data_IF_304757283972
#
_entry.id   IF_304757283972
#
_cell.length_a   1.000
_cell.length_b   1.000
_cell.length_c   1.000
_cell.angle_alpha   90.00
_cell.angle_beta   90.00
_cell.angle_gamma   90.00
#
_symmetry.space_group_name_H-M   'P 1'
#
loop_
_entity.id
_entity.type
_entity.pdbx_description
1 polymer ?
#
# COMPACT_ATOMS: atom_id res chain seq x y z
N UNK A 1 -19.70 -22.80 -8.73
CA UNK A 1 -18.54 -21.94 -7.98
C UNK A 1 -18.71 -21.71 -7.62
N UNK A 2 -17.95 -20.99 -6.52
CA UNK A 2 -18.36 -20.10 -5.32
C UNK A 2 -17.83 -18.68 -6.03
N UNK A 3 -18.58 -18.04 -6.35
CA UNK A 3 -17.87 -16.38 -6.55
C UNK A 3 -16.41 -16.21 -5.33
N UNK A 4 -15.64 -15.40 -5.60
CA UNK A 4 -14.92 -14.57 -4.39
C UNK A 4 -15.62 -13.78 -4.18
N UNK A 5 -15.61 -13.51 -2.91
CA UNK A 5 -15.96 -13.08 -1.31
C UNK A 5 -15.84 -11.88 -1.74
N UNK A 6 -14.73 -11.76 -2.52
CA UNK A 6 -13.47 -10.22 -2.33
C UNK A 6 -12.78 -10.44 -3.57
N UNK A 7 -12.95 -8.86 -4.33
CA UNK A 7 -11.87 -8.74 -5.33
C UNK A 7 -10.07 -8.52 -5.23
N UNK A 8 -9.62 -9.41 -5.52
CA UNK A 8 -8.37 -9.20 -5.12
C UNK A 8 -7.48 -8.33 -6.26
N UNK A 9 -6.54 -7.69 -5.68
CA UNK A 9 -5.76 -6.22 -5.98
C UNK A 9 -5.11 -6.75 -7.07
N UNK A 10 -5.20 -7.83 -8.10
CA UNK A 10 -4.72 -7.97 -9.63
C UNK A 10 -4.62 -6.94 -10.11
N UNK A 11 -4.16 -7.02 -11.38
CA UNK A 11 -3.81 -6.11 -12.57
C UNK A 11 -4.88 -5.86 -13.46
N UNK A 12 -6.08 -7.11 -13.55
CA UNK A 12 -7.24 -6.98 -14.38
C UNK A 12 -8.16 -6.38 -13.42
N UNK A 13 -8.17 -6.29 -12.41
CA UNK A 13 -9.39 -5.71 -10.89
C UNK A 13 -9.08 -4.21 -11.34
N UNK A 14 -7.90 -4.10 -10.83
CA UNK A 14 -7.27 -2.71 -10.63
C UNK A 14 -7.38 -1.81 -11.95
N UNK A 15 -7.31 -2.35 -13.49
CA UNK A 15 -7.67 -1.82 -14.53
C UNK A 15 -8.90 -1.54 -14.71
N UNK A 16 -9.86 -2.87 -14.60
CA UNK A 16 -11.16 -2.59 -14.59
C UNK A 16 -11.62 -1.45 -13.41
N UNK A 17 -11.36 -1.39 -12.21
CA UNK A 17 -11.52 -0.47 -11.31
C UNK A 17 -11.79 0.56 -11.76
N UNK A 18 -10.32 1.00 -12.48
CA UNK A 18 -10.17 2.63 -12.94
C UNK A 18 -10.87 3.07 -14.11
N UNK A 19 -11.10 1.81 -15.22
CA UNK A 19 -11.92 2.20 -16.00
C UNK A 19 -13.55 2.49 -15.62
N UNK A 20 -14.19 1.82 -14.72
CA UNK A 20 -15.42 1.81 -14.45
C UNK A 20 -16.07 3.08 -13.33
N UNK A 21 -14.92 3.36 -12.46
CA UNK A 21 -14.95 4.59 -11.47
C UNK A 21 -16.14 4.19 -10.51
N UNK A 22 -16.66 3.04 -10.19
CA UNK A 22 -17.89 2.68 -9.37
C UNK A 22 -17.83 3.25 -8.21
N UNK A 23 -17.11 3.60 -7.92
CA UNK A 23 -16.37 4.38 -6.31
C UNK A 23 -17.22 6.00 -6.15
N UNK A 24 -16.58 6.69 -7.82
CA UNK A 24 -16.03 7.67 -8.41
C UNK A 24 -14.72 8.28 -7.47
N UNK A 25 -13.53 7.69 -6.80
CA UNK A 25 -12.61 7.51 -6.58
C UNK A 25 -11.59 8.29 -8.00
N UNK A 26 -11.68 8.16 -8.93
CA UNK A 26 -10.72 8.02 -9.71
C UNK A 26 -10.18 9.82 -9.82
N UNK A 27 -10.87 10.63 -9.55
CA UNK A 27 -10.65 12.19 -9.22
C UNK A 27 -9.55 12.11 -8.05
N UNK A 28 -9.71 11.25 -6.42
CA UNK A 28 -9.15 11.22 -5.44
C UNK A 28 -7.63 10.90 -6.32
N UNK A 29 -7.62 9.67 -7.12
CA UNK A 29 -6.25 9.07 -7.65
C UNK A 29 -5.68 10.26 -8.24
N UNK A 30 -6.31 10.72 -8.75
CA UNK A 30 -5.61 11.95 -10.00
C UNK A 30 -5.03 13.08 -8.90
N UNK A 31 -5.72 13.70 -7.97
CA UNK A 31 -5.80 14.46 -7.07
C UNK A 31 -3.59 14.17 -6.50
N UNK A 32 -3.84 12.63 -5.99
CA UNK A 32 -2.89 12.22 -5.08
C UNK A 32 -2.00 12.11 -6.14
N UNK A 33 -1.93 11.82 -7.36
CA UNK A 33 -0.97 11.86 -8.26
C UNK A 33 -0.21 12.75 -9.02
N UNK A 34 -1.21 14.23 -9.00
CA UNK A 34 -0.69 15.70 -8.63
C UNK A 34 0.41 16.04 -7.90
N UNK A 35 -0.04 15.92 -6.50
CA UNK A 35 0.26 15.87 -5.14
C UNK A 35 2.00 15.60 -4.92
N UNK A 36 2.17 13.89 -5.68
CA UNK A 36 3.42 12.80 -5.37
C UNK A 36 4.16 13.44 -6.97
N UNK A 37 3.83 14.31 -7.90
CA UNK A 37 4.34 15.28 -8.57
C UNK A 37 5.05 16.72 -8.56
N UNK A 38 4.61 16.72 -7.52
CA UNK A 38 4.77 18.38 -6.86
C UNK A 38 5.93 18.49 -5.66
N UNK A 39 6.11 17.16 -5.51
CA UNK A 39 7.10 16.70 -4.17
C UNK A 39 8.27 17.47 -4.33
N UNK A 40 9.39 17.87 -3.73
CA UNK A 40 10.77 18.23 -4.22
C UNK A 40 11.69 17.50 -3.56
N UNK A 41 10.72 17.24 -2.21
CA UNK A 41 12.17 16.79 -0.90
C UNK A 41 11.24 15.25 -0.74
N UNK A 42 12.49 15.18 0.24
CA UNK A 42 12.04 13.70 1.10
C UNK A 42 10.85 13.81 1.70
N UNK A 43 9.93 13.37 1.60
CA UNK A 43 8.42 12.88 2.17
C UNK A 43 7.78 11.73 1.88
N UNK A 44 7.19 11.64 3.67
CA UNK A 44 6.52 10.37 4.26
C UNK A 44 4.67 10.60 4.23
N UNK A 45 4.10 10.23 3.93
CA UNK A 45 2.67 10.17 3.32
C UNK A 45 1.35 8.75 4.22
N UNK A 46 1.07 9.35 4.90
CA UNK A 46 0.08 8.50 5.37
C UNK A 46 -1.64 8.57 4.63
N UNK A 47 -1.89 7.05 3.53
CA UNK A 47 -2.73 7.52 3.54
C UNK A 47 -4.19 7.21 4.39
N UNK A 48 -4.73 7.14 4.94
CA UNK A 48 -5.64 6.53 5.93
C UNK A 48 -6.80 6.01 5.46
N UNK A 49 -7.45 5.06 5.49
CA UNK A 49 -8.90 4.69 5.89
C UNK A 49 -9.12 3.22 6.24
N UNK A 50 -10.32 2.89 7.63
CA UNK A 50 -10.75 1.86 7.74
C UNK A 50 -10.13 0.66 6.81
N UNK A 51 -10.25 -0.57 7.62
CA UNK A 51 -10.49 -1.36 6.99
C UNK A 51 -11.62 -1.90 6.24
N UNK A 52 -10.66 -2.41 4.93
CA UNK A 52 -12.54 -3.07 4.15
C UNK A 52 -12.28 -1.71 2.92
N UNK A 53 -12.12 -0.56 3.40
CA UNK A 53 -12.45 0.84 2.57
C UNK A 53 -11.43 0.86 0.98
N UNK A 54 -10.55 -0.18 0.55
CA UNK A 54 -10.35 -0.21 -0.32
C UNK A 54 -8.29 0.30 -0.43
N UNK A 55 -8.06 0.74 0.71
CA UNK A 55 -6.78 1.12 0.45
C UNK A 55 -5.74 0.43 -0.47
N UNK A 56 -6.11 -0.50 -0.38
CA UNK A 56 -4.88 -1.23 -1.36
C UNK A 56 -5.14 -1.29 -2.86
N UNK A 57 -6.38 -1.73 -3.06
CA UNK A 57 -6.78 -1.01 -4.37
C UNK A 57 -6.25 0.69 -4.74
N UNK A 58 -6.75 1.74 -4.39
CA UNK A 58 -6.21 3.18 -4.41
C UNK A 58 -4.57 2.90 -4.27
N UNK A 59 -3.83 2.24 -3.78
CA UNK A 59 -2.28 2.20 -3.81
C UNK A 59 -2.03 1.72 -5.03
N UNK A 60 -2.33 0.79 -5.21
CA UNK A 60 -2.23 -0.13 -6.60
C UNK A 60 -2.84 0.42 -8.13
N UNK A 61 -3.85 1.17 -7.64
CA UNK A 61 -4.51 2.39 -9.17
C UNK A 61 -3.13 3.33 -9.38
N UNK A 62 -3.25 3.88 -8.01
CA UNK A 62 -1.72 5.01 -8.65
C UNK A 62 -0.41 4.41 -8.54
N UNK A 63 0.21 3.09 -8.46
CA UNK A 63 1.43 2.60 -9.12
C UNK A 63 0.66 2.17 -10.55
N UNK A 64 0.05 1.58 -11.15
CA UNK A 64 -0.32 1.19 -12.20
C UNK A 64 0.18 2.53 -13.34
N UNK A 65 -1.10 3.84 -12.81
CA UNK A 65 -0.80 4.84 -13.62
C UNK A 65 1.06 5.54 -14.03
N UNK A 66 1.66 5.61 -12.27
CA UNK A 66 3.07 6.20 -12.63
C UNK A 66 3.94 4.99 -13.34
N UNK A 67 3.51 3.31 -12.93
CA UNK A 67 4.24 2.53 -14.05
C UNK A 67 4.16 2.48 -15.42
N UNK A 68 2.43 2.90 -16.15
CA UNK A 68 2.28 3.33 -17.31
C UNK A 68 3.15 4.44 -17.62
N UNK A 69 3.28 5.64 -17.19
CA UNK A 69 4.18 6.52 -17.57
C UNK A 69 5.71 6.57 -17.42
N UNK A 70 6.28 5.58 -16.63
CA UNK A 70 7.84 5.59 -16.88
C UNK A 70 7.89 4.96 -18.10
N UNK A 71 8.36 5.62 -19.01
CA UNK A 71 8.87 5.19 -20.09
C UNK A 71 9.63 3.57 -19.61
N UNK A 72 10.71 3.38 -18.57
CA UNK A 72 11.26 2.52 -18.49
C UNK A 72 10.94 1.22 -17.51
N UNK A 73 9.77 1.52 -17.25
CA UNK A 73 8.72 0.00 -16.53
C UNK A 73 8.73 -0.51 -17.91
N UNK A 74 8.97 -2.26 -17.86
CA UNK A 74 8.33 -3.23 -18.57
C UNK A 74 7.19 -3.54 -18.07
N UNK A 75 6.50 -3.65 -17.10
CA UNK A 75 5.49 -3.78 -16.55
C UNK A 75 4.16 -3.08 -17.04
N UNK A 76 3.94 -3.00 -18.07
CA UNK A 76 2.68 -1.79 -18.14
C UNK A 76 1.57 -2.31 -18.58
N UNK A 77 0.64 -2.49 -18.01
CA UNK A 77 -0.83 -2.83 -17.69
C UNK A 77 -1.61 -2.22 -18.68
N UNK A 78 -1.51 -0.86 -18.79
CA UNK A 78 -2.46 0.55 -19.87
C UNK A 78 -1.81 0.57 -20.45
N UNK A 79 -2.41 0.94 -22.00
CA UNK A 79 -1.71 1.98 -23.07
C UNK A 79 -1.72 3.40 -22.32
N UNK A 80 -0.59 3.76 -23.21
CA UNK A 80 -0.23 5.40 -23.67
C UNK A 80 -1.72 6.12 -23.52
N UNK A 81 -2.27 5.54 -24.23
CA UNK A 81 -4.06 6.01 -24.62
C UNK A 81 -4.76 6.13 -24.09
N UNK A 82 -4.67 5.12 -22.69
CA UNK A 82 -5.95 4.97 -21.76
C UNK A 82 -4.89 5.49 -20.26
N UNK A 83 -3.88 5.81 -20.58
CA UNK A 83 -3.86 6.34 -19.27
C UNK A 83 -3.74 7.88 -19.55
N UNK A 84 -3.69 8.68 -20.95
CA UNK A 84 -4.11 10.23 -20.81
C UNK A 84 -5.56 10.17 -21.34
N UNK A 85 -6.38 9.02 -21.53
CA UNK A 85 -8.30 9.14 -21.21
C UNK A 85 -8.10 9.00 -19.71
N UNK A 86 -7.95 8.63 -19.01
CA UNK A 86 -7.82 8.96 -17.42
C UNK A 86 -7.36 10.06 -16.60
N UNK A 87 -6.15 10.52 -17.09
CA UNK A 87 -5.33 11.34 -16.23
C UNK A 87 -5.75 12.51 -16.63
N UNK A 88 -6.37 12.57 -18.35
CA UNK A 88 -6.16 14.26 -19.12
C UNK A 88 -4.78 13.94 -19.50
N UNK A 89 -5.23 15.63 -20.50
CA UNK A 89 -3.77 15.61 -21.31
C UNK A 89 -2.46 16.67 -20.77
N UNK A 90 -2.77 16.99 -19.93
CA UNK A 90 -2.16 17.64 -18.75
C UNK A 90 -1.31 17.38 -17.87
N UNK A 91 -2.12 16.22 -17.32
CA UNK A 91 -1.33 15.43 -16.21
C UNK A 91 -0.44 14.12 -16.45
N UNK A 92 -1.10 13.69 -17.54
CA UNK A 92 -0.48 12.68 -18.03
C UNK A 92 0.99 12.90 -19.13
N UNK A 93 1.11 14.42 -19.80
CA UNK A 93 2.40 15.24 -20.58
C UNK A 93 3.19 15.10 -18.94
N UNK A 94 2.71 15.49 -17.46
CA UNK A 94 3.29 16.35 -16.53
C UNK A 94 4.49 14.60 -16.20
N UNK A 95 3.60 13.63 -15.57
CA UNK A 95 3.91 12.40 -15.35
C UNK A 95 4.82 12.13 -16.39
N UNK A 96 5.15 11.96 -17.53
CA UNK A 96 5.90 11.27 -18.71
C UNK A 96 7.05 12.29 -18.84
N UNK A 97 7.26 13.64 -18.12
CA UNK A 97 8.37 14.51 -18.15
C UNK A 97 8.84 14.36 -17.09
N UNK A 98 8.37 13.62 -15.74
CA UNK A 98 8.86 13.48 -14.49
C UNK A 98 8.60 12.14 -14.26
N UNK A 99 8.72 11.02 -14.74
CA UNK A 99 8.66 9.71 -14.45
C UNK A 99 9.23 9.36 -13.34
N UNK A 100 8.50 8.74 -12.65
CA UNK A 100 8.60 8.43 -11.02
C UNK A 100 8.71 6.41 -11.15
N UNK A 101 9.27 5.95 -10.20
CA UNK A 101 9.40 4.30 -10.19
C UNK A 101 9.04 4.06 -9.08
N UNK A 102 7.95 2.98 -8.66
CA UNK A 102 7.07 2.94 -7.58
C UNK A 102 7.83 1.20 -7.15
N UNK A 103 8.17 0.74 -5.97
CA UNK A 103 7.73 -0.16 -5.54
C UNK A 103 6.72 -0.66 -4.47
N UNK A 104 6.10 -1.51 -4.38
CA UNK A 104 5.12 -2.09 -3.47
C UNK A 104 5.62 -3.05 -2.61
N UNK A 105 5.60 -2.38 -1.31
CA UNK A 105 5.77 -3.22 -0.25
C UNK A 105 4.64 -3.60 0.84
N UNK A 106 4.33 -4.97 0.96
CA UNK A 106 3.12 -5.89 1.93
C UNK A 106 3.93 -5.86 2.90
N UNK A 107 3.64 -4.91 4.17
CA UNK A 107 4.48 -5.13 5.75
C UNK A 107 4.08 -6.78 6.32
N UNK A 108 2.81 -6.66 6.00
CA UNK A 108 2.04 -8.24 7.19
C UNK A 108 2.50 -8.98 6.29
N UNK A 109 2.51 -9.44 4.91
CA UNK A 109 3.71 -10.49 4.46
C UNK A 109 4.82 -10.69 4.96
N UNK A 110 5.81 -9.68 5.28
CA UNK A 110 6.83 -9.63 5.62
C UNK A 110 7.31 -9.08 7.19
N UNK A 111 6.29 -9.60 7.95
CA UNK A 111 6.19 -9.08 9.92
C UNK A 111 7.47 -10.41 10.27
N UNK A 112 7.48 -11.47 9.75
CA UNK A 112 7.71 -12.90 10.16
C UNK A 112 9.62 -12.38 10.13
N UNK A 113 10.28 -11.18 9.37
CA UNK A 113 11.39 -11.01 8.61
C UNK A 113 12.04 -10.08 9.99
N UNK A 114 13.24 -11.04 10.67
CA UNK A 114 14.47 -10.63 11.54
C UNK A 114 14.52 -8.93 11.68
N UNK A 115 15.29 -8.03 10.30
CA UNK A 115 14.71 -6.55 10.28
C UNK A 115 14.29 -6.26 9.17
N UNK A 116 13.47 -5.30 9.86
CA UNK A 116 12.65 -4.88 8.81
C UNK A 116 13.49 -3.83 7.36
N UNK A 117 14.63 -3.44 7.80
CA UNK A 117 15.70 -2.95 6.77
C UNK A 117 16.21 -3.56 5.97
N UNK A 118 16.21 -4.78 6.53
CA UNK A 118 17.01 -6.50 5.47
C UNK A 118 15.44 -6.27 4.37
N UNK A 119 14.09 -6.60 4.81
CA UNK A 119 13.52 -6.82 4.06
C UNK A 119 12.87 -5.87 3.27
N UNK A 120 12.81 -4.69 3.56
CA UNK A 120 12.85 -3.25 2.44
C UNK A 120 13.78 -3.20 1.89
N UNK A 121 14.89 -3.58 1.73
CA UNK A 121 15.72 -3.41 0.47
C UNK A 121 15.69 -4.22 -0.24
N UNK A 122 15.74 -5.74 -0.07
CA UNK A 122 15.02 -6.69 -0.53
C UNK A 122 14.09 -6.73 -1.84
N UNK A 123 12.79 -6.15 -0.90
CA UNK A 123 11.67 -5.74 -1.44
C UNK A 123 11.75 -4.58 -2.74
N UNK A 124 12.60 -3.63 -1.86
CA UNK A 124 13.36 -2.38 -3.37
C UNK A 124 14.02 -3.00 -4.38
N UNK A 125 14.68 -3.57 -4.26
CA UNK A 125 15.72 -4.29 -4.95
C UNK A 125 14.84 -5.14 -6.17
N UNK A 126 13.81 -6.21 -5.33
CA UNK A 126 12.93 -7.43 -6.08
C UNK A 126 12.30 -6.40 -6.81
N UNK A 127 11.18 -5.61 -6.27
CA UNK A 127 10.24 -4.37 -7.19
C UNK A 127 11.20 -3.91 -7.97
N UNK A 128 12.39 -3.44 -8.12
CA UNK A 128 13.19 -2.76 -9.31
C UNK A 128 13.92 -3.62 -10.21
N UNK A 129 14.23 -5.20 -10.10
CA UNK A 129 14.53 -5.48 -11.32
C UNK A 129 13.33 -6.16 -11.96
N UNK A 130 12.31 -6.51 -11.00
CA UNK A 130 10.92 -7.24 -11.60
C UNK A 130 10.49 -6.30 -12.67
N UNK A 131 10.24 -4.92 -12.60
CA UNK A 131 9.83 -3.81 -13.25
C UNK A 131 10.43 -3.03 -14.04
N UNK A 132 11.62 -2.24 -14.02
CA UNK A 132 12.35 -1.94 -14.49
C UNK A 132 13.11 -2.49 -15.24
N UNK A 133 13.05 -3.72 -15.70
CA UNK A 133 14.39 -4.36 -16.67
C UNK A 133 14.20 -3.47 -17.79
N UNK A 134 15.30 -2.13 -17.57
CA UNK A 134 15.96 -1.43 -19.17
C UNK A 134 17.75 -1.15 -19.04
N UNK A 135 17.81 -2.36 -20.59
CA UNK A 135 18.74 -1.86 -21.43
C UNK A 135 20.07 -1.53 -20.54
N UNK A 136 21.21 -2.46 -21.24
CA UNK A 136 22.68 -2.58 -20.87
C UNK A 136 23.54 -1.55 -20.28
N UNK A 137 23.14 -0.77 -18.89
CA UNK A 137 23.46 0.51 -18.59
C UNK A 137 23.86 0.16 -16.93
N UNK A 138 24.16 -0.42 -16.48
CA UNK A 138 24.81 -0.80 -15.30
C UNK A 138 25.93 -0.29 -16.11
N UNK A 139 26.85 0.66 -16.47
CA UNK A 139 27.90 1.12 -16.91
C UNK A 139 28.68 2.06 -16.26
N UNK A 140 27.86 2.73 -15.17
CA UNK A 140 28.72 3.37 -14.03
C UNK A 140 28.83 3.14 -12.46
N UNK A 141 28.43 2.17 -11.86
CA UNK A 141 27.70 2.14 -10.71
C UNK A 141 28.26 0.65 -9.82
N UNK A 142 28.62 0.37 -9.00
CA UNK A 142 28.67 -1.43 -8.49
C UNK A 142 27.08 -1.78 -8.97
N UNK A 143 26.82 -3.38 -9.24
CA UNK A 143 25.94 -3.63 -9.16
C UNK A 143 24.71 -3.58 -8.17
N UNK A 144 23.51 -3.03 -8.34
CA UNK A 144 22.36 -3.00 -6.96
C UNK A 144 22.40 -4.16 -6.29
N UNK A 145 22.96 -5.45 -7.08
CA UNK A 145 22.95 -6.81 -5.96
C UNK A 145 24.03 -6.84 -4.98
N UNK A 146 25.19 -6.20 -5.62
CA UNK A 146 26.38 -5.93 -4.85
C UNK A 146 25.94 -5.03 -3.64
N UNK A 147 25.36 -4.28 -3.86
CA UNK A 147 25.15 -3.14 -2.47
C UNK A 147 24.07 -3.85 -2.20
N UNK A 148 23.22 -3.62 -2.06
CA UNK A 148 22.28 -4.68 -1.34
C UNK A 148 22.81 -6.11 -0.95
N UNK A 149 23.84 -7.18 -1.29
CA UNK A 149 24.33 -7.91 -0.51
C UNK A 149 25.44 -7.35 0.62
N UNK A 150 26.25 -6.24 0.14
CA UNK A 150 26.92 -5.43 1.54
C UNK A 150 26.06 -5.02 3.04
N UNK A 151 25.16 -4.28 2.21
CA UNK A 151 23.68 -4.00 3.29
C UNK A 151 23.16 -5.16 3.76
N UNK A 152 23.29 -6.37 3.42
CA UNK A 152 22.66 -7.77 3.79
C UNK A 152 23.87 -7.86 5.25
N UNK A 153 24.65 -7.86 4.81
CA UNK A 153 26.34 -8.84 5.27
C UNK A 153 26.52 -7.67 6.75
N UNK A 154 26.42 -6.25 6.58
CA UNK A 154 26.53 -5.22 7.69
C UNK A 154 25.26 -5.36 9.00
N UNK A 155 23.85 -5.93 8.04
CA UNK A 155 22.84 -6.13 9.31
C UNK A 155 23.30 -7.71 9.70
N UNK A 156 23.39 -8.94 9.43
CA UNK A 156 23.59 -10.55 9.74
C UNK A 156 24.71 -10.37 10.41
N UNK A 157 26.04 -9.70 10.13
CA UNK A 157 27.27 -9.85 10.60
C UNK A 157 27.14 -9.23 11.91
N UNK A 158 26.29 -8.16 11.98
CA UNK A 158 25.99 -7.83 13.79
C UNK A 158 25.07 -8.57 14.51
N UNK A 159 24.12 -9.34 13.63
CA UNK A 159 23.08 -10.18 14.58
C UNK A 159 24.08 -10.93 15.21
N UNK A 160 24.93 -11.93 14.71
CA UNK A 160 26.02 -12.75 14.91
C UNK A 160 27.08 -12.15 16.46
N UNK A 161 27.44 -11.29 16.32
CA UNK A 161 28.54 -10.57 17.22
C UNK A 161 27.35 -9.78 18.05
N UNK A 162 26.45 -9.85 18.50
CA UNK A 162 25.31 -8.82 19.92
C UNK A 162 25.66 -10.47 20.59
N UNK A 163 25.41 -11.13 21.62
CA UNK A 163 24.89 -12.10 21.86
C UNK A 163 26.00 -12.11 22.89
N UNK A 164 27.20 -11.72 23.86
CA UNK A 164 27.59 -11.63 25.49
C UNK A 164 28.89 -10.65 24.66
N UNK A 165 29.26 -9.32 25.49
CA UNK A 165 30.17 -9.49 25.83
C UNK A 165 30.23 -7.89 26.67
N UNK A 166 30.75 -7.13 27.67
CA UNK A 166 30.15 -5.88 28.58
C UNK A 166 31.18 -5.38 27.73
N UNK A 167 30.22 -3.67 27.24
CA UNK A 167 30.44 -2.91 26.52
C UNK A 167 31.98 -1.99 26.55
N UNK A 168 33.20 -2.00 26.27
CA UNK A 168 34.04 -1.06 26.51
C UNK A 168 33.93 -0.30 25.34
N UNK A 169 34.41 1.18 25.91
CA UNK A 169 34.52 2.27 24.89
C UNK A 169 35.12 2.18 23.56
N UNK A 170 35.70 1.22 23.86
CA UNK A 170 36.22 0.93 22.00
C UNK A 170 34.96 -0.26 21.30
N UNK A 171 33.95 -0.47 22.10
CA UNK A 171 33.10 -1.32 21.29
C UNK A 171 32.10 -0.38 20.85
N UNK A 172 32.04 0.58 22.02
CA UNK A 172 30.84 2.13 21.52
C UNK A 172 31.55 2.71 20.24
N UNK A 173 32.74 2.90 19.78
CA UNK A 173 32.58 3.55 18.82
C UNK A 173 32.77 2.88 17.68
N UNK A 174 33.43 1.46 17.89
CA UNK A 174 32.92 0.42 16.75
C UNK A 174 31.36 0.97 16.50
N UNK A 175 30.24 0.41 17.20
CA UNK A 175 29.42 0.30 17.10
C UNK A 175 28.50 1.70 16.08
N UNK A 176 29.24 2.76 16.26
CA UNK A 176 29.03 4.31 15.54
C UNK A 176 29.29 4.26 14.12
N UNK A 177 30.30 3.76 14.34
CA UNK A 177 31.25 3.34 12.82
C UNK A 177 30.11 2.43 12.05
N UNK A 178 30.12 1.18 12.14
CA UNK A 178 29.39 0.20 11.54
C UNK A 178 27.68 1.07 11.36
N UNK A 179 26.88 1.93 12.05
CA UNK A 179 25.95 2.34 11.66
C UNK A 179 25.72 3.19 10.56
N UNK A 180 26.94 4.06 10.72
CA UNK A 180 27.56 5.28 9.12
C UNK A 180 27.61 4.28 8.70
N UNK A 181 28.45 3.40 8.16
CA UNK A 181 28.78 2.84 7.17
C UNK A 181 27.35 1.82 6.70
N UNK A 182 26.83 1.41 7.30
CA UNK A 182 25.53 0.80 6.95
C UNK A 182 24.04 2.03 6.39
N UNK A 183 24.71 3.46 6.89
CA UNK A 183 23.67 4.25 6.79
C UNK A 183 24.28 4.90 5.18
N UNK A 184 25.80 5.23 5.02
CA UNK A 184 26.64 5.27 3.97
C UNK A 184 25.85 4.26 2.45
N UNK A 185 26.08 2.97 2.94
CA UNK A 185 25.24 1.88 1.98
C UNK A 185 23.87 1.79 1.31
N UNK A 186 23.06 1.95 2.38
CA UNK A 186 21.45 2.70 1.88
C UNK A 186 21.75 3.85 1.12
N UNK A 187 22.51 4.53 1.38
CA UNK A 187 22.41 5.98 0.57
C UNK A 187 22.70 5.60 -1.11
N UNK A 188 24.30 4.94 -0.90
CA UNK A 188 24.73 4.33 -2.49
C UNK A 188 23.61 3.46 -3.03
N UNK A 189 23.02 3.02 -1.98
CA UNK A 189 22.10 2.16 -3.22
C UNK A 189 20.71 2.92 -3.73
N UNK A 190 20.35 3.77 -2.97
CA UNK A 190 18.92 4.50 -2.97
C UNK A 190 19.63 5.74 -4.23
N UNK A 191 20.76 5.88 -4.21
CA UNK A 191 21.14 7.28 -4.98
C UNK A 191 21.15 6.22 -6.63
N UNK A 192 21.90 5.17 -6.50
CA UNK A 192 21.92 4.18 -7.66
C UNK A 192 20.68 4.08 -8.01
N UNK A 193 19.25 3.11 -7.83
CA UNK A 193 18.71 3.35 -8.16
C UNK A 193 17.90 4.34 -8.58
N UNK A 194 17.85 5.36 -8.14
CA UNK A 194 17.36 6.61 -8.46
C UNK A 194 17.56 7.44 -9.53
N UNK A 195 19.19 7.45 -9.88
CA UNK A 195 19.90 8.48 -10.88
C UNK A 195 19.58 7.34 -12.05
N UNK A 196 19.42 6.52 -12.29
CA UNK A 196 19.24 5.59 -13.43
C UNK A 196 17.88 5.44 -14.25
N UNK A 197 16.93 5.52 -13.19
CA UNK A 197 15.25 4.76 -13.87
C UNK A 197 14.77 5.70 -13.90
N UNK A 198 14.35 6.91 -12.95
CA UNK A 198 13.16 7.55 -12.61
C UNK A 198 13.80 9.25 -11.66
N UNK A 199 12.97 9.96 -11.99
CA UNK A 199 13.34 11.55 -11.04
C UNK A 199 13.30 11.19 -9.27
N UNK A 200 12.47 10.24 -9.35
CA UNK A 200 12.03 9.51 -7.85
C UNK A 200 11.63 8.36 -7.79
N UNK A 201 11.64 7.47 -6.43
CA UNK A 201 11.00 6.44 -6.08
C UNK A 201 10.38 6.83 -5.04
N UNK A 202 8.79 6.17 -5.58
CA UNK A 202 7.82 5.95 -4.75
C UNK A 202 7.30 4.33 -3.86
N UNK A 203 7.78 4.16 -2.96
CA UNK A 203 7.59 2.74 -1.93
C UNK A 203 5.98 3.14 -1.51
N UNK A 204 5.41 2.08 -1.52
CA UNK A 204 3.83 2.23 -1.01
C UNK A 204 4.11 0.99 0.15
N UNK A 205 3.99 0.95 1.50
CA UNK A 205 3.96 0.43 2.65
C UNK A 205 2.75 0.09 2.53
N UNK A 206 2.37 -0.90 2.49
CA UNK A 206 0.61 -1.50 3.32
C UNK A 206 0.42 -2.85 4.16
N UNK A 207 -0.40 -2.69 4.64
CA UNK A 207 -1.13 -3.48 5.56
C UNK A 207 0.23 -3.32 7.16
N UNK A 208 0.89 -2.03 7.36
CA UNK A 208 1.52 -2.06 8.48
C UNK A 208 0.65 -2.02 9.83
N UNK A 209 -0.69 -1.72 9.46
CA UNK A 209 -1.20 -1.78 11.29
C UNK A 209 -1.96 -3.33 11.20
N UNK A 210 -1.43 -4.23 10.50
CA UNK A 210 -1.87 -5.77 10.73
C UNK A 210 -0.30 -6.39 11.78
N UNK A 211 0.71 -5.73 11.03
CA UNK A 211 2.03 -6.23 12.16
C UNK A 211 2.25 -6.70 13.57
N UNK A 212 2.67 -7.29 13.59
CA UNK A 212 3.11 -7.25 15.34
C UNK A 212 3.86 -5.92 15.75
N UNK A 213 3.89 -5.33 17.05
CA UNK A 213 3.91 -4.25 17.27
C UNK A 213 5.70 -4.06 17.69
N UNK A 214 6.32 -4.80 17.39
CA UNK A 214 7.84 -4.74 17.53
C UNK A 214 8.40 -4.59 16.30
N UNK A 215 7.51 -5.20 14.55
CA UNK A 215 8.04 -4.79 13.44
C UNK A 215 7.42 -3.68 12.74
N UNK A 216 6.05 -3.23 13.49
CA UNK A 216 5.47 -1.83 12.72
C UNK A 216 6.38 -0.51 13.32
N UNK A 217 6.79 -0.74 14.61
CA UNK A 217 7.72 0.34 15.42
C UNK A 217 9.06 0.21 14.46
N UNK A 218 9.98 -0.91 14.56
CA UNK A 218 10.94 -0.90 13.98
C UNK A 218 10.95 -0.10 12.27
N UNK A 219 9.84 -0.62 11.96
CA UNK A 219 10.31 -0.65 10.41
C UNK A 219 10.22 0.89 10.08
N UNK A 220 8.78 1.93 11.10
CA UNK A 220 8.89 3.06 10.75
C UNK A 220 10.37 3.84 11.31
N UNK A 221 10.31 3.09 12.46
CA UNK A 221 12.05 4.10 12.69
C UNK A 221 13.31 3.67 11.82
N UNK A 222 13.07 3.03 10.74
CA UNK A 222 13.84 2.58 9.86
C UNK A 222 13.90 2.99 8.59
N UNK A 223 12.76 3.30 8.22
CA UNK A 223 12.53 4.24 7.19
C UNK A 223 12.50 5.42 7.19
N UNK A 224 12.39 6.11 8.79
CA UNK A 224 12.85 7.67 9.30
C UNK A 224 14.27 8.06 9.51
N UNK A 225 15.17 6.96 9.40
CA UNK A 225 16.38 7.04 9.60
C UNK A 225 16.94 6.77 9.00
N UNK A 226 17.26 5.64 7.72
CA UNK A 226 17.60 5.35 6.83
C UNK A 226 17.41 5.92 5.23
N UNK A 227 15.97 6.37 4.96
CA UNK A 227 15.37 6.82 3.90
C UNK A 227 14.93 8.05 3.79
N UNK A 228 15.27 8.71 4.31
CA UNK A 228 15.39 10.57 4.72
C UNK A 228 16.40 10.78 3.24
N UNK A 229 15.69 10.68 1.93
CA UNK A 229 16.94 11.44 0.68
C UNK A 229 15.40 12.28 -0.04
N UNK A 230 16.03 12.97 -0.86
CA UNK A 230 15.73 13.99 -1.67
C UNK A 230 14.85 13.49 -2.56
N UNK A 231 15.21 12.35 -3.00
CA UNK A 231 14.08 11.61 -4.34
C UNK A 231 13.16 10.63 -4.12
N UNK A 232 13.35 10.66 -2.33
CA UNK A 232 12.49 8.86 -1.94
C UNK A 232 10.98 9.54 -1.47
N UNK A 233 9.83 9.07 -1.28
CA UNK A 233 8.15 9.22 -1.39
C UNK A 233 8.06 8.15 -0.57
N UNK A 234 7.54 7.71 0.84
CA UNK A 234 7.02 6.35 1.23
C UNK A 234 5.44 6.86 1.47
N UNK A 235 4.34 5.64 0.77
CA UNK A 235 3.43 6.17 1.19
C UNK A 235 2.94 5.23 1.98
N UNK A 236 2.35 4.92 3.11
CA UNK A 236 1.83 4.10 4.06
C UNK A 236 0.63 3.95 3.86
N UNK A 237 0.32 3.08 3.53
CA UNK A 237 -1.67 2.79 3.06
C UNK A 237 -2.01 2.11 4.67
N UNK A 238 -2.53 2.93 5.73
CA UNK A 238 -2.65 2.34 6.52
C UNK A 238 -4.11 2.67 7.40
N UNK A 239 -4.89 2.08 8.58
CA UNK A 239 -5.75 2.22 9.28
C UNK A 239 -4.54 2.99 10.80
N UNK A 240 -4.72 4.46 10.48
CA UNK A 240 -4.25 5.20 11.41
C UNK A 240 -4.21 4.63 12.92
N UNK A 241 -6.11 4.91 13.12
CA UNK A 241 -6.34 4.50 14.35
C UNK A 241 -6.02 2.85 15.15
N UNK A 242 -5.76 2.21 14.51
CA UNK A 242 -5.21 0.24 14.91
C UNK A 242 -3.52 0.89 15.01
N UNK A 243 -3.04 1.63 13.89
CA UNK A 243 -1.71 1.84 13.96
C UNK A 243 -0.81 2.15 15.02
N UNK A 244 -2.12 3.23 15.67
CA UNK A 244 -2.00 4.18 17.27
C UNK A 244 -1.60 2.86 18.11
N UNK A 245 -3.04 2.08 17.79
CA UNK A 245 -3.01 0.77 19.20
C UNK A 245 -1.74 -0.09 19.13
N UNK A 246 -1.43 -0.50 18.07
CA UNK A 246 0.02 -1.25 17.47
C UNK A 246 1.16 -0.71 18.36
N UNK A 247 1.25 1.12 18.37
CA UNK A 247 2.85 1.84 18.73
C UNK A 247 2.50 1.46 20.25
N UNK A 248 1.06 1.91 20.88
CA UNK A 248 0.74 1.42 22.06
C UNK A 248 0.74 0.16 23.00
N UNK A 249 0.61 -1.03 22.19
CA UNK A 249 1.16 -1.93 22.51
C UNK A 249 2.66 -2.68 22.69
N UNK A 250 3.34 -1.72 22.28
CA UNK A 250 4.41 -1.91 21.84
C UNK A 250 5.67 -0.83 22.98
N UNK A 251 5.27 0.71 23.27
CA UNK A 251 5.41 1.03 24.49
C UNK A 251 4.86 1.12 25.74
N UNK A 252 3.62 0.77 25.63
CA UNK A 252 2.87 0.70 26.84
C UNK A 252 1.16 1.23 26.40
N UNK A 253 0.43 1.14 27.13
CA UNK A 253 -1.12 1.64 27.04
C UNK A 253 -1.32 3.02 27.06
N UNK A 254 -0.31 3.52 28.17
CA UNK A 254 -0.33 5.22 28.16
C UNK A 254 0.13 6.01 27.23
N UNK A 255 1.12 4.86 26.70
CA UNK A 255 1.59 5.98 25.27
C UNK A 255 1.08 6.74 24.19
N UNK A 256 1.82 8.13 24.09
CA UNK A 256 0.66 8.79 23.08
C UNK A 256 1.38 8.21 22.06
N UNK A 257 0.33 7.16 21.24
CA UNK A 257 0.47 6.87 19.91
C UNK A 257 0.44 7.66 18.67
N UNK A 258 -0.49 8.89 19.23
CA UNK A 258 -0.79 10.19 18.26
C UNK A 258 0.15 10.73 17.97
N UNK A 259 0.81 11.31 18.65
CA UNK A 259 1.97 12.12 18.87
C UNK A 259 3.45 11.88 18.51
N UNK A 260 3.25 10.15 18.67
CA UNK A 260 4.55 8.98 18.11
C UNK A 260 4.24 9.29 16.58
N UNK A 261 3.17 8.84 16.18
CA UNK A 261 3.29 8.73 14.76
C UNK A 261 2.77 9.89 13.78
N UNK A 262 2.92 11.02 14.83
CA UNK A 262 2.74 12.66 14.11
C UNK A 262 4.40 13.06 13.58
N UNK A 263 5.30 12.07 14.17
CA UNK A 263 7.03 12.47 13.61
C UNK A 263 7.40 11.83 12.23
N UNK A 264 6.20 10.88 12.23
CA UNK A 264 6.70 9.60 10.71
C UNK A 264 6.11 10.55 9.34
N UNK A 265 4.82 11.00 9.74
CA UNK A 265 4.03 11.49 8.42
C UNK A 265 4.22 12.77 8.18
N UNK A 266 4.79 13.56 7.53
CA UNK A 266 4.84 14.59 6.85
C UNK A 266 3.52 15.31 6.54
N UNK A 267 2.77 14.40 5.87
CA UNK A 267 0.89 14.33 5.46
C UNK A 267 0.17 12.97 6.02
N UNK A 268 -1.14 13.61 6.27
CA UNK A 268 -2.06 12.60 6.07
C UNK A 268 -2.97 12.86 5.25
N UNK A 269 -3.48 11.92 4.74
CA UNK A 269 -4.46 12.24 3.54
C UNK A 269 -5.74 10.88 4.33
N UNK A 270 -6.98 11.14 3.93
CA UNK A 270 -7.88 10.53 4.37
C UNK A 270 -8.57 9.78 2.83
N UNK A 271 -8.63 8.75 2.52
CA UNK A 271 -9.73 8.55 1.42
C UNK A 271 -10.81 8.98 1.71
N UNK A 272 -11.93 9.47 0.62
CA UNK A 272 -12.90 9.69 1.07
C UNK A 272 -13.95 8.79 0.77
N UNK A 273 -14.73 8.77 1.60
CA UNK A 273 -16.16 8.67 2.07
C UNK A 273 -17.19 8.61 0.40
N UNK A 274 -17.04 7.77 -0.50
CA UNK A 274 -17.90 7.93 -1.57
C UNK A 274 -19.59 7.66 -1.40
N UNK A 275 -20.19 7.71 -2.63
CA UNK A 275 -21.85 7.21 -2.42
C UNK A 275 -21.55 6.00 -2.74
N UNK A 276 -21.70 4.87 -2.58
CA UNK A 276 -21.76 3.28 -2.73
C UNK A 276 -22.89 2.83 -3.85
N UNK A 277 -23.92 4.08 -4.74
CA UNK A 277 -25.02 3.53 -5.04
C UNK A 277 -24.69 2.94 -6.18
N UNK A 278 -23.69 2.60 -7.26
CA UNK A 278 -23.09 2.73 -8.29
C UNK A 278 -22.69 0.91 -8.09
N UNK A 279 -21.99 0.89 -6.71
CA UNK A 279 -21.50 0.03 -6.46
C UNK A 279 -22.23 -0.90 -6.00
N UNK A 280 -23.25 -0.67 -5.26
CA UNK A 280 -24.00 -1.55 -5.19
C UNK A 280 -24.93 -1.90 -6.03
N UNK A 281 -25.38 -1.78 -6.90
CA UNK A 281 -26.23 -1.81 -8.55
C UNK A 281 -25.34 -2.85 -9.07
N UNK A 282 -23.99 -2.82 -9.35
CA UNK A 282 -22.93 -3.60 -10.20
C UNK A 282 -23.03 -5.17 -9.73
N UNK A 283 -22.75 -4.92 -7.78
CA UNK A 283 -22.56 -6.65 -7.80
C UNK A 283 -23.93 -6.48 -7.56
N UNK A 284 -25.41 -6.48 -7.97
CA UNK A 284 -26.58 -7.18 -8.09
C UNK A 284 -27.75 -6.64 -6.43
N UNK A 285 -26.72 -5.37 -5.78
CA UNK A 285 -28.05 -5.64 -4.62
C UNK A 285 -28.57 -4.68 -4.62
N UNK A 286 -28.24 -3.91 -5.49
CA UNK A 286 -29.79 -2.63 -6.01
C UNK A 286 -30.40 -3.25 -7.12
N UNK A 287 -31.50 -3.14 -6.89
CA UNK A 287 -33.10 -3.16 -8.03
C UNK A 287 -33.90 -4.23 -7.66
N UNK A 288 -35.35 -3.81 -8.42
CA UNK A 288 -36.73 -4.31 -7.99
C UNK A 288 -36.92 -5.60 -8.34
N UNK A 289 -37.51 -6.66 -7.59
CA UNK A 289 -37.81 -7.75 -8.40
C UNK A 289 -39.27 -7.02 -9.19
N UNK A 290 -39.18 -8.06 -9.90
CA UNK A 290 -40.76 -8.08 -11.14
C UNK A 290 -41.58 -7.98 -10.87
N UNK A 291 -42.13 -8.37 -9.96
CA UNK A 291 -43.16 -8.79 -8.94
C UNK A 291 -43.82 -7.48 -7.73
N UNK A 292 -42.86 -6.10 -7.70
CA UNK A 292 -43.17 -4.71 -7.14
C UNK A 292 -42.85 -5.35 -5.67
N UNK A 293 -42.62 -6.11 -5.18
CA UNK A 293 -42.65 -6.44 -3.08
C UNK A 293 -40.50 -6.07 -3.45
N UNK A 294 -41.51 -5.40 -1.58
CA UNK A 294 -39.83 -5.10 -0.90
C UNK A 294 -38.66 -6.49 -1.55
N UNK A 295 -37.88 -6.46 -2.30
CA UNK A 295 -37.43 -7.57 -2.36
C UNK A 295 -35.99 -7.86 -1.28
N UNK A 296 -36.02 -9.07 -0.66
CA UNK A 296 -34.67 -9.17 0.01
C UNK A 296 -33.43 -8.48 -0.06
N UNK A 297 -32.80 -8.09 -1.11
CA UNK A 297 -31.75 -7.12 -2.22
C UNK A 297 -31.97 -5.59 -1.17
N UNK A 298 -33.32 -5.28 -1.08
CA UNK A 298 -33.76 -4.02 -0.76
C UNK A 298 -33.36 -3.75 0.33
N UNK A 299 -34.05 -4.90 1.34
CA UNK A 299 -33.53 -5.20 2.90
C UNK A 299 -32.16 -4.87 3.22
N UNK A 300 -31.39 -5.94 2.65
CA UNK A 300 -30.14 -6.28 2.90
C UNK A 300 -29.45 -4.54 2.34
N UNK A 301 -29.71 -4.55 1.28
CA UNK A 301 -29.17 -2.80 0.99
C UNK A 301 -29.59 -1.82 2.61
N UNK A 302 -30.69 -1.90 2.79
CA UNK A 302 -31.06 -0.90 4.16
C UNK A 302 -30.34 -1.59 4.99
N UNK A 303 -30.09 -2.62 5.36
CA UNK A 303 -29.37 -3.26 6.54
C UNK A 303 -27.79 -2.83 6.36
N UNK A 304 -27.47 -3.06 5.20
CA UNK A 304 -25.89 -2.53 5.31
C UNK A 304 -25.26 -1.12 5.57
N UNK A 305 -26.45 -0.18 4.63
CA UNK A 305 -26.50 1.27 4.78
C UNK A 305 -26.55 1.54 6.37
N UNK A 306 -27.76 0.65 7.18
CA UNK A 306 -27.98 1.55 8.37
C UNK A 306 -26.95 1.01 9.07
N UNK A 307 -26.43 0.08 9.11
CA UNK A 307 -25.46 -0.40 9.97
C UNK A 307 -23.53 -0.07 9.53
N UNK A 308 -23.37 0.95 8.43
CA UNK A 308 -22.66 1.58 7.73
C UNK A 308 -21.18 0.47 6.97
N UNK A 309 -21.43 -0.53 6.47
CA UNK A 309 -20.79 -1.39 6.16
C UNK A 309 -19.57 -1.51 5.52
N UNK A 310 -18.72 -1.80 5.55
CA UNK A 310 -17.17 -1.11 4.65
C UNK A 310 -17.35 -2.11 3.55
N UNK A 311 -17.07 -1.57 2.37
CA UNK A 311 -16.93 -2.25 1.08
C UNK A 311 -16.82 -3.75 1.14
N UNK A 312 -15.78 -4.41 1.92
CA UNK A 312 -15.05 -5.86 2.00
C UNK A 312 -17.00 -6.10 2.92
N UNK A 313 -17.46 -5.41 3.97
CA UNK A 313 -18.02 -6.14 4.69
C UNK A 313 -19.42 -6.17 3.77
N UNK A 314 -19.94 -5.38 2.94
CA UNK A 314 -21.00 -5.23 2.41
C UNK A 314 -20.71 -6.21 0.91
N UNK A 315 -19.59 -6.51 1.01
CA UNK A 315 -19.44 -8.02 -0.30
C UNK A 315 -19.40 -9.36 0.16
N UNK A 316 -19.09 -9.28 1.49
CA UNK A 316 -19.28 -10.75 2.11
C UNK A 316 -20.58 -10.83 2.68
N UNK A 317 -21.37 -9.93 2.94
CA UNK A 317 -23.17 -10.71 3.39
C UNK A 317 -23.24 -10.28 2.19
N UNK A 318 -23.59 -9.86 1.35
CA UNK A 318 -24.03 -9.79 0.04
C UNK A 318 -23.94 -11.13 -0.68
N UNK A 319 -23.34 -11.53 -0.26
CA UNK A 319 -22.61 -13.05 -0.96
C UNK A 319 -23.01 -13.87 -0.16
N UNK A 320 -22.92 -13.90 1.26
CA UNK A 320 -23.77 -14.57 1.87
C UNK A 320 -25.43 -15.11 1.64
N UNK A 321 -26.08 -14.06 1.80
CA UNK A 321 -27.26 -13.81 1.41
C UNK A 321 -27.50 -14.23 0.07
N UNK A 322 -26.56 -14.42 -1.14
CA UNK A 322 -27.10 -14.93 -2.45
C UNK A 322 -26.60 -16.42 -2.30
N UNK A 323 -25.79 -17.00 -1.49
CA UNK A 323 -25.82 -18.66 -1.07
C UNK A 323 -26.71 -18.90 -0.17
N UNK A 324 -27.86 -17.98 0.57
CA UNK A 324 -28.97 -18.28 1.44
C UNK A 324 -30.06 -18.60 0.28
N UNK A 325 -30.43 -17.48 -0.56
CA UNK A 325 -31.32 -17.22 -1.38
C UNK A 325 -31.33 -19.20 -2.67
N UNK A 326 -29.97 -19.08 -2.62
CA UNK A 326 -29.73 -20.42 -3.48
C UNK A 326 -30.14 -21.78 -2.70
N UNK A 327 -29.89 -21.61 -1.86
CA UNK A 327 -30.46 -22.66 -0.75
C UNK A 327 -31.47 -23.04 0.18
N UNK A 328 -32.86 -21.50 -0.10
CA UNK A 328 -34.18 -21.60 0.77
C UNK A 328 -34.84 -22.20 -0.15
N UNK A 329 -36.05 -23.51 0.21
CA UNK A 329 -37.10 -23.82 -0.87
C UNK A 329 -37.89 -22.24 -1.53
N UNK A 330 -38.43 -22.40 -2.25
CA UNK A 330 -38.88 -21.41 -3.20
C UNK A 330 -40.28 -20.98 -2.42
N UNK A 331 -40.90 -21.75 -1.71
CA UNK A 331 -42.03 -21.43 -0.80
C UNK A 331 -42.06 -21.17 0.85
N UNK A 332 -41.11 -21.15 1.10
CA UNK A 332 -40.29 -20.73 2.72
C UNK A 332 -40.54 -19.04 2.63
N UNK A 333 -41.93 -18.28 3.24
CA UNK A 333 -42.18 -17.09 3.48
C UNK A 333 -40.44 -16.50 4.20
N UNK A 334 -39.80 -15.43 4.18
CA UNK A 334 -38.50 -14.83 4.47
C UNK A 334 -38.00 -15.10 6.01
N UNK A 335 -36.68 -16.00 5.73
CA UNK A 335 -35.94 -15.45 7.34
C UNK A 335 -34.97 -14.84 7.01
N UNK A 336 -35.00 -13.85 7.83
CA UNK A 336 -33.66 -12.67 8.07
C UNK A 336 -32.79 -13.76 8.67
N UNK A 337 -31.85 -13.67 8.13
CA UNK A 337 -30.30 -14.13 8.99
C UNK A 337 -30.19 -13.40 9.79
N UNK A 338 -30.19 -13.09 11.14
CA UNK A 338 -29.92 -12.14 11.87
C UNK A 338 -28.11 -12.21 12.25
N UNK A 339 -27.06 -11.97 11.23
CA UNK A 339 -25.51 -11.85 11.02
C UNK A 339 -25.38 -10.73 12.52
N UNK A 340 -25.91 -11.24 13.22
CA UNK A 340 -25.26 -11.01 14.73
C UNK A 340 -24.43 -12.02 15.45
N UNK A 341 -22.89 -12.27 14.84
CA UNK A 341 -21.74 -12.72 16.24
C UNK A 341 -20.71 -11.73 15.27
#
# INVERSE_FOLDING_TARGET
MIEQYEKEANDDNIKQSLQEDLLHRNEFVLRFLRLLNSIDGPCTIAVDAPWGEGKTFFVRQVQMLLDTANGQCSHKVLEEKELSKLTGAELSQELYSNPQMCVYYDAWANDQDEDPLLSLVSEILLGINERYHGTEAFTHGRDLRDLAGSIIELITGRNVKGVKEAVSGKDYLKQIEERRHLQEKVNEFLDNVTNERGNRLVIFIDELDRCSPVFAVRLLERVKHYFNREKITFVFSVHLAELQNTVRAYYGENFNGAAYLDRFFDLRIEIPKTDYSQFYSEIGLQGTDSDGNTSIREVCLTFAKLHQFSLRSTMRYWSMVRIAEKNLPKDSGYYLVSAEQ
#
